data_IF_805935917337
#
_entry.id   IF_805935917337
#
_cell.length_a   1.000
_cell.length_b   1.000
_cell.length_c   1.000
_cell.angle_alpha   90.00
_cell.angle_beta   90.00
_cell.angle_gamma   90.00
#
_symmetry.space_group_name_H-M   'P 1'
#
loop_
_entity.id
_entity.type
_entity.pdbx_description
1 polymer ?
#
# COMPACT_ATOMS: atom_id res chain seq x y z
N UNK A 1 5.59 0.44 12.09
CA UNK A 1 4.44 -0.32 11.85
C UNK A 1 5.05 -2.01 11.68
N UNK A 2 4.11 -3.43 11.30
CA UNK A 2 5.28 -4.20 11.10
C UNK A 2 4.88 -4.66 9.55
N UNK A 3 6.14 -4.60 9.12
CA UNK A 3 6.17 -4.73 7.58
C UNK A 3 5.36 -6.50 6.91
N UNK A 4 4.48 -6.28 5.77
CA UNK A 4 3.92 -7.48 5.28
C UNK A 4 4.30 -8.63 4.30
N UNK A 5 4.47 -9.83 4.93
CA UNK A 5 5.61 -10.35 4.27
C UNK A 5 4.88 -11.41 3.03
N UNK A 6 4.87 -11.35 2.24
CA UNK A 6 4.43 -12.14 0.77
C UNK A 6 5.39 -13.14 0.79
N UNK A 7 5.13 -14.31 0.33
CA UNK A 7 5.66 -15.18 -0.01
C UNK A 7 5.49 -15.48 -1.69
N UNK A 8 6.40 -15.52 -2.71
CA UNK A 8 5.64 -16.06 -3.57
C UNK A 8 5.03 -17.12 -4.28
N UNK A 9 4.26 -17.36 -4.58
CA UNK A 9 3.77 -18.55 -5.38
C UNK A 9 3.82 -18.99 -6.99
N UNK A 10 4.08 -19.98 -7.18
CA UNK A 10 4.32 -20.76 -8.16
C UNK A 10 3.71 -19.84 -9.21
N UNK A 11 2.10 -19.52 -9.35
CA UNK A 11 1.56 -19.18 -10.27
C UNK A 11 1.72 -17.94 -10.65
N UNK A 12 2.55 -17.23 -10.07
CA UNK A 12 2.92 -15.76 -9.63
C UNK A 12 4.03 -15.88 -10.69
N UNK A 13 5.08 -16.70 -11.05
CA UNK A 13 6.16 -16.52 -11.87
C UNK A 13 5.55 -16.97 -13.31
N UNK A 14 6.92 -16.08 -14.44
CA UNK A 14 6.60 -16.49 -15.85
C UNK A 14 7.45 -17.23 -15.92
N UNK A 15 7.25 -17.44 -17.59
CA UNK A 15 8.65 -18.56 -18.66
C UNK A 15 10.35 -18.26 -18.62
N UNK A 16 10.51 -16.97 -16.97
CA UNK A 16 11.77 -16.49 -17.09
C UNK A 16 12.28 -17.61 -15.61
N UNK A 17 11.24 -17.83 -15.48
CA UNK A 17 10.72 -18.09 -13.58
C UNK A 17 11.31 -16.92 -12.67
N UNK A 18 11.03 -16.18 -13.26
CA UNK A 18 11.28 -15.00 -12.04
C UNK A 18 9.33 -14.48 -11.86
N UNK A 19 9.40 -13.54 -10.71
CA UNK A 19 7.81 -13.11 -10.27
C UNK A 19 7.57 -12.16 -11.45
N UNK A 20 6.05 -12.24 -12.03
CA UNK A 20 5.54 -11.24 -13.14
C UNK A 20 5.50 -10.40 -12.72
N UNK A 21 6.10 -9.20 -13.11
CA UNK A 21 6.24 -7.85 -12.90
C UNK A 21 4.50 -7.32 -12.11
N UNK A 22 3.41 -7.73 -13.30
CA UNK A 22 2.08 -7.40 -12.46
C UNK A 22 1.99 -7.84 -11.48
N UNK A 23 2.19 -8.42 -10.81
CA UNK A 23 2.00 -9.45 -9.26
C UNK A 23 2.42 -8.43 -8.46
N UNK A 24 3.34 -7.15 -8.64
CA UNK A 24 4.06 -6.62 -7.35
C UNK A 24 2.83 -5.51 -7.12
N UNK A 25 2.17 -5.20 -7.83
CA UNK A 25 0.67 -4.73 -7.71
C UNK A 25 -0.09 -5.16 -6.56
N UNK A 26 -0.48 -5.87 -7.21
CA UNK A 26 -1.21 -7.03 -6.29
C UNK A 26 -0.50 -7.34 -4.90
N UNK A 27 0.39 -7.23 -4.81
CA UNK A 27 0.97 -7.33 -3.23
C UNK A 27 1.54 -5.98 -2.74
N UNK A 28 1.07 -4.97 -3.65
CA UNK A 28 0.67 -3.33 -2.64
C UNK A 28 -0.47 -4.02 -2.14
N UNK A 29 -1.30 -4.11 -2.86
CA UNK A 29 -2.72 -4.07 -2.33
C UNK A 29 -2.73 -4.76 -0.96
N UNK A 30 -2.59 -6.40 -1.05
CA UNK A 30 -2.30 -6.84 -0.26
C UNK A 30 -1.78 -6.25 1.13
N UNK A 31 -0.44 -5.93 0.78
CA UNK A 31 0.11 -5.05 2.41
C UNK A 31 -0.77 -3.90 2.55
N UNK A 32 -1.33 -3.26 1.96
CA UNK A 32 -2.07 -1.68 1.82
C UNK A 32 -3.51 -2.52 2.65
N UNK A 33 -4.19 -3.28 2.19
CA UNK A 33 -4.96 -3.91 3.65
C UNK A 33 -4.47 -4.39 4.65
N UNK A 34 -3.26 -4.65 5.19
CA UNK A 34 -2.65 -4.98 6.13
C UNK A 34 -2.32 -4.14 6.85
N UNK A 35 -1.99 -3.02 6.19
CA UNK A 35 -1.64 -1.67 6.99
C UNK A 35 -2.95 -0.83 7.11
N UNK A 36 -3.56 -0.61 6.13
CA UNK A 36 -4.77 -0.22 7.15
C UNK A 36 -5.66 -0.90 8.54
N UNK A 37 -5.34 -2.32 8.21
CA UNK A 37 -6.44 -3.16 9.57
C UNK A 37 -4.98 -2.75 10.90
N UNK A 38 -3.76 -2.61 10.94
CA UNK A 38 -3.06 -2.53 11.82
C UNK A 38 -3.30 -0.69 12.35
N UNK A 39 -3.22 -0.14 11.14
CA UNK A 39 -4.36 1.82 11.80
C UNK A 39 -5.35 1.53 12.45
N UNK A 40 -6.17 0.53 12.31
CA UNK A 40 -7.63 0.37 12.97
C UNK A 40 -8.26 0.91 12.21
N UNK A 41 -8.52 1.10 10.71
CA UNK A 41 -9.38 1.62 9.74
C UNK A 41 -9.13 0.71 8.92
N UNK A 42 -9.70 -0.66 8.71
CA UNK A 42 -10.04 -1.83 8.22
C UNK A 42 -10.74 -1.76 6.54
N UNK A 43 -10.48 -2.32 5.83
CA UNK A 43 -11.44 -1.62 4.51
C UNK A 43 -12.81 -1.73 4.73
N UNK A 44 -13.42 -3.45 5.63
CA UNK A 44 -14.81 -3.27 6.08
C UNK A 44 -15.64 -2.17 6.78
N UNK A 45 -14.63 -1.63 7.59
CA UNK A 45 -14.79 -0.51 8.79
C UNK A 45 -14.91 1.04 7.75
N UNK A 46 -14.44 1.10 6.60
CA UNK A 46 -14.72 1.97 5.56
C UNK A 46 -15.61 1.79 5.06
N UNK A 47 -15.92 0.79 4.21
CA UNK A 47 -16.99 0.52 3.49
C UNK A 47 -18.19 0.44 3.86
N UNK A 48 -18.63 0.45 5.34
CA UNK A 48 -19.75 -0.03 6.33
C UNK A 48 -19.58 1.73 6.40
N UNK A 49 -18.38 2.59 6.44
CA UNK A 49 -18.86 4.22 6.40
C UNK A 49 -19.48 4.80 4.79
N UNK A 50 -19.76 3.51 4.16
CA UNK A 50 -19.57 4.51 2.53
C UNK A 50 -18.86 5.03 1.98
N UNK A 51 -17.42 4.71 2.32
CA UNK A 51 -16.51 5.01 1.66
C UNK A 51 -15.06 4.32 0.85
N UNK A 52 -14.97 4.78 -0.25
CA UNK A 52 -14.40 3.93 -1.05
C UNK A 52 -13.02 4.86 -1.34
N UNK A 53 -11.91 3.91 -1.67
CA UNK A 53 -10.22 4.77 -1.61
C UNK A 53 -10.04 4.13 -3.00
N UNK A 54 -10.20 4.60 -4.26
CA UNK A 54 -9.68 4.15 -5.42
C UNK A 54 -8.28 4.58 -5.37
N UNK A 55 -7.97 3.89 -6.62
CA UNK A 55 -6.46 3.98 -6.78
C UNK A 55 -6.44 4.93 -7.83
N UNK A 56 -5.69 6.17 -7.92
CA UNK A 56 -5.66 7.34 -9.20
C UNK A 56 -4.43 6.74 -10.06
N UNK A 57 -3.60 6.46 -9.48
CA UNK A 57 -1.73 6.57 -9.77
C UNK A 57 -1.09 5.19 -9.45
N UNK A 58 -0.48 4.68 -10.23
CA UNK A 58 0.70 3.55 -9.25
C UNK A 58 1.92 4.31 -10.13
N UNK A 59 2.97 4.15 -9.56
CA UNK A 59 4.08 4.18 -9.48
C UNK A 59 5.54 3.21 -9.16
N UNK A 60 5.71 2.43 -9.95
CA UNK A 60 7.08 1.17 -9.46
C UNK A 60 8.25 1.31 -10.11
N UNK A 61 9.46 1.09 -9.33
CA UNK A 61 10.28 0.71 -9.81
C UNK A 61 11.04 -0.75 -9.57
N UNK A 62 11.00 -1.51 -10.49
CA UNK A 62 11.71 -2.49 -10.28
C UNK A 62 13.77 -2.93 -9.82
N UNK A 63 13.98 -3.29 -9.03
CA UNK A 63 15.17 -3.21 -8.22
C UNK A 63 15.61 -4.28 -9.18
N UNK A 64 15.36 -5.37 -8.68
CA UNK A 64 16.04 -6.56 -8.69
C UNK A 64 14.47 -7.90 -8.44
N UNK A 65 14.58 -8.92 -9.42
CA UNK A 65 14.00 -10.28 -9.58
C UNK A 65 13.56 -10.87 -8.40
N UNK A 66 12.21 -11.39 -8.07
CA UNK A 66 12.35 -12.17 -7.01
C UNK A 66 11.77 -14.03 -8.24
N UNK A 67 11.79 -14.79 -7.36
CA UNK A 67 11.07 -15.87 -7.75
C UNK A 67 10.55 -16.53 -6.72
N UNK A 68 9.72 -17.86 -7.43
CA UNK A 68 8.95 -18.87 -6.58
C UNK A 68 9.57 -19.50 -4.93
N UNK A 69 9.19 -18.96 -3.44
CA UNK A 69 8.90 -19.37 -2.55
C UNK A 69 9.72 -18.35 -1.72
N UNK A 70 10.81 -17.15 -2.44
CA UNK A 70 10.79 -16.35 -2.29
C UNK A 70 9.92 -15.62 -1.23
N UNK A 71 10.54 -15.47 0.25
CA UNK A 71 9.60 -14.03 1.11
C UNK A 71 9.92 -12.47 0.88
N UNK A 72 9.08 -11.78 0.73
CA UNK A 72 9.17 -10.12 0.47
C UNK A 72 8.60 -9.13 1.46
N UNK A 73 9.65 -8.85 2.41
CA UNK A 73 8.87 -7.67 3.12
C UNK A 73 8.41 -6.41 2.77
N UNK A 74 7.13 -6.53 2.57
CA UNK A 74 6.87 -4.98 2.56
C UNK A 74 6.21 -3.80 3.54
N UNK A 75 7.54 -3.15 3.17
CA UNK A 75 7.22 -1.92 4.30
C UNK A 75 6.11 -1.09 3.40
N UNK A 76 5.35 -0.16 4.21
CA UNK A 76 3.73 0.55 4.14
C UNK A 76 3.91 2.01 4.42
N UNK A 77 3.92 2.75 3.96
CA UNK A 77 4.14 4.49 5.14
C UNK A 77 2.96 5.28 4.08
N UNK A 78 2.99 6.43 4.81
CA UNK A 78 1.89 7.54 4.28
C UNK A 78 3.03 8.11 3.99
N UNK A 79 3.14 8.69 2.93
CA UNK A 79 4.06 9.49 2.27
C UNK A 79 3.47 11.24 2.22
N UNK A 80 1.92 11.29 1.92
CA UNK A 80 1.84 12.27 1.65
C UNK A 80 0.10 12.40 2.19
N UNK A 81 -0.47 13.62 2.45
CA UNK A 81 -1.72 13.74 2.50
C UNK A 81 -2.14 14.70 2.82
N UNK A 82 -2.92 15.39 1.70
CA UNK A 82 -3.44 16.72 1.35
C UNK A 82 -4.96 17.24 2.22
N UNK A 83 -5.52 16.13 2.80
CA UNK A 83 -7.13 15.83 2.70
C UNK A 83 -7.57 15.74 2.26
N UNK A 84 -7.15 15.30 0.57
CA UNK A 84 -8.19 15.14 -0.44
C UNK A 84 -7.22 13.58 -1.20
N UNK A 85 -5.78 14.13 -1.35
CA UNK A 85 -5.04 12.98 -1.76
C UNK A 85 -3.96 12.18 -1.00
N UNK A 86 -4.57 10.97 -1.17
CA UNK A 86 -3.23 10.27 -0.02
C UNK A 86 -2.28 9.83 -1.35
N UNK A 87 -1.17 9.55 -0.82
CA UNK A 87 0.14 8.91 -1.27
C UNK A 87 0.53 7.95 -0.38
N UNK A 88 0.66 6.62 -0.27
CA UNK A 88 1.47 5.77 0.24
C UNK A 88 2.62 4.80 -0.46
N UNK A 89 3.67 4.80 0.45
CA UNK A 89 5.20 4.35 -0.59
C UNK A 89 5.30 3.05 0.00
N UNK A 90 5.85 2.40 -0.58
CA UNK A 90 6.14 0.89 -0.81
C UNK A 90 8.10 0.74 -0.90
N UNK A 91 8.40 0.08 0.27
CA UNK A 91 9.71 -0.88 -0.31
C UNK A 91 9.54 -2.21 0.05
N UNK A 92 10.14 -2.74 -0.79
CA UNK A 92 9.45 -4.69 -0.87
C UNK A 92 10.85 -4.71 -1.14
N UNK A 93 11.49 -5.72 0.27
CA UNK A 93 13.18 -6.59 0.38
C UNK A 93 12.59 -7.92 0.11
N UNK A 94 13.81 -8.69 -0.68
CA UNK A 94 13.71 -10.15 -0.68
C UNK A 94 14.43 -10.41 1.02
N UNK A 95 13.81 -11.30 1.73
CA UNK A 95 14.67 -11.36 2.88
C UNK A 95 15.54 -12.90 2.83
N UNK A 96 16.19 -12.94 3.42
CA UNK A 96 17.29 -14.26 3.74
C UNK A 96 18.68 -13.38 4.60
N UNK A 97 19.72 -13.93 4.07
CA UNK A 97 21.03 -13.98 4.75
C UNK A 97 21.58 -12.45 4.28
N UNK A 98 21.32 -12.54 2.86
CA UNK A 98 21.63 -11.13 2.39
C UNK A 98 20.28 -9.88 2.11
N UNK A 99 19.77 -9.58 2.74
CA UNK A 99 18.31 -8.72 2.04
C UNK A 99 18.50 -8.01 0.79
N UNK A 100 17.75 -8.22 -0.10
CA UNK A 100 18.08 -6.96 -1.28
C UNK A 100 16.18 -6.36 -1.33
N UNK A 101 16.59 -4.86 -1.56
CA UNK A 101 15.53 -4.36 -1.75
C UNK A 101 15.32 -4.59 -3.81
N UNK A 102 14.05 -4.88 -3.76
CA UNK A 102 13.64 -5.95 -4.74
C UNK A 102 12.63 -4.79 -6.18
N UNK A 103 12.25 -3.76 -4.87
CA UNK A 103 10.84 -2.53 -5.89
C UNK A 103 10.67 -1.34 -4.95
N UNK A 104 10.98 -0.30 -4.96
CA UNK A 104 10.34 1.13 -4.71
C UNK A 104 8.67 1.48 -5.01
N UNK A 105 8.05 2.03 -4.58
CA UNK A 105 6.68 2.33 -5.13
C UNK A 105 5.99 3.45 -4.80
N UNK A 106 4.85 3.59 -5.16
CA UNK A 106 3.73 4.69 -4.48
C UNK A 106 2.54 4.08 -5.29
N UNK A 107 1.76 4.91 -4.34
CA UNK A 107 -0.05 4.42 -4.94
C UNK A 107 -0.22 5.89 -4.28
N UNK A 108 -1.24 6.47 -5.53
CA UNK A 108 -2.57 7.80 -5.49
C UNK A 108 -3.49 6.97 -4.84
N UNK A 109 -4.09 8.02 -3.89
CA UNK A 109 -5.78 7.71 -3.43
C UNK A 109 -6.54 8.60 -3.49
N UNK A 110 -7.48 8.80 -3.96
CA UNK A 110 -8.74 9.51 -2.90
C UNK A 110 -9.56 8.57 -2.58
N UNK A 111 -11.12 9.61 -1.79
CA UNK A 111 -11.64 9.26 -0.76
C UNK A 111 -12.98 9.93 -1.51
N UNK A 112 -13.80 8.83 -2.00
CA UNK A 112 -15.65 8.89 -2.40
C UNK A 112 -16.22 8.45 -1.82
N UNK A 113 -17.49 8.84 -1.45
CA UNK A 113 -18.55 8.84 -0.96
C UNK A 113 -19.76 7.33 -2.79
N UNK A 114 -20.35 7.20 -1.45
CA UNK A 114 -21.26 6.02 -2.44
C UNK A 114 -21.91 6.95 -3.58
N UNK A 115 -22.13 8.39 -3.82
CA UNK A 115 -22.56 9.26 -4.78
C UNK A 115 -20.81 9.65 -5.88
N UNK A 116 -19.85 8.76 -5.64
CA UNK A 116 -19.19 9.43 -6.64
C UNK A 116 -18.12 10.45 -6.15
N UNK A 117 -18.59 11.19 -4.91
CA UNK A 117 -17.99 12.67 -4.82
C UNK A 117 -17.10 12.37 -3.81
N UNK A 118 -16.35 13.50 -3.89
CA UNK A 118 -15.17 13.56 -2.39
C UNK A 118 -15.81 13.35 -0.90
N UNK A 119 -15.02 12.50 -0.18
CA UNK A 119 -15.63 12.70 0.97
C UNK A 119 -14.88 13.92 1.69
N UNK A 120 -15.31 14.65 2.71
CA UNK A 120 -15.00 15.86 3.21
C UNK A 120 -14.08 14.67 4.78
N UNK A 121 -13.22 14.62 4.35
CA UNK A 121 -12.23 13.43 5.31
C UNK A 121 -12.51 14.30 6.70
N UNK A 122 -11.50 16.06 6.49
CA UNK A 122 -11.49 16.25 8.21
C UNK A 122 -12.67 16.88 8.64
N UNK A 123 -14.16 16.47 8.35
CA UNK A 123 -15.29 17.12 9.06
C UNK A 123 -16.45 15.64 8.97
N UNK A 124 -16.18 14.47 8.15
CA UNK A 124 -16.83 13.41 8.10
C UNK A 124 -15.82 12.36 8.76
N UNK A 125 -14.47 11.98 8.95
CA UNK A 125 -13.61 11.42 9.50
C UNK A 125 -12.39 12.01 9.98
N UNK A 126 -13.06 12.68 11.27
CA UNK A 126 -12.16 13.69 11.78
C UNK A 126 -10.80 12.77 12.20
N UNK A 127 -11.10 11.73 12.94
CA UNK A 127 -10.01 10.60 13.95
C UNK A 127 -9.09 10.09 12.41
N UNK A 128 -9.51 9.87 11.32
CA UNK A 128 -8.59 9.22 10.56
C UNK A 128 -8.01 10.14 9.80
N UNK A 129 -8.45 11.18 9.32
CA UNK A 129 -7.88 12.13 8.64
C UNK A 129 -6.94 12.82 9.62
N UNK A 130 -6.69 12.94 10.84
CA UNK A 130 -5.58 13.96 12.18
C UNK A 130 -4.70 12.36 11.81
N UNK A 131 -5.17 10.95 12.04
CA UNK A 131 -4.16 10.26 11.70
C UNK A 131 -3.37 10.35 10.59
N UNK A 132 -3.71 10.34 9.06
CA UNK A 132 -3.32 10.41 8.25
C UNK A 132 -1.88 11.61 8.04
N UNK A 133 -2.85 13.23 8.44
CA UNK A 133 -1.81 13.63 8.62
C UNK A 133 -0.76 13.96 9.43
N UNK A 134 -0.80 13.24 10.94
CA UNK A 134 0.48 12.83 11.87
C UNK A 134 1.02 12.16 10.96
N UNK A 135 0.95 10.91 10.24
CA UNK A 135 1.84 9.97 9.33
C UNK A 135 2.76 10.96 8.31
N UNK A 136 1.60 11.23 7.71
CA UNK A 136 2.25 11.85 6.34
C UNK A 136 3.28 13.50 7.04
N UNK A 137 3.16 14.01 7.76
CA UNK A 137 4.15 14.81 8.62
C UNK A 137 5.27 14.17 9.38
N UNK A 138 5.02 13.09 9.82
CA UNK A 138 6.39 12.23 10.79
C UNK A 138 6.96 11.72 9.12
N UNK A 139 6.93 11.71 7.80
CA UNK A 139 7.23 11.31 6.87
C UNK A 139 8.24 12.09 6.90
N UNK A 140 7.89 13.44 6.73
CA UNK A 140 8.74 14.75 6.22
C UNK A 140 9.67 15.16 7.16
N UNK A 141 9.44 15.23 8.47
CA UNK A 141 10.34 15.17 9.25
C UNK A 141 11.68 14.73 9.50
#
# INVERSE_FOLDING_TARGET
MVPYIHRVHYYETDRMGVTHHSNYVRMMEEARVDFMEQLGWPYAKMEELGVMSPVTAVNLKYLAPTTFDDRIAIQVRVRAFDGVRLTIGYTMTKMGDAPVTVLTGESEHVFLNAQGRFVRMKREMPEFFQLLMEMAGAEQA
#
